data_IF_486735355060
#
_entry.id   IF_486735355060
#
_cell.length_a   1.000
_cell.length_b   1.000
_cell.length_c   1.000
_cell.angle_alpha   90.00
_cell.angle_beta   90.00
_cell.angle_gamma   90.00
#
_symmetry.space_group_name_H-M   'P 1'
#
loop_
_entity.id
_entity.type
_entity.pdbx_description
1 polymer ?
#
# COMPACT_ATOMS: atom_id res chain seq x y z
N UNK A 1 -10.53 -50.61 -24.14
CA UNK A 1 -11.43 -50.75 -22.88
C UNK A 1 -11.49 -48.08 -22.71
N UNK A 2 -12.15 -48.34 -23.64
CA UNK A 2 -12.73 -46.63 -24.00
C UNK A 2 -13.53 -46.16 -22.16
N UNK A 3 -14.12 -46.72 -21.79
CA UNK A 3 -15.04 -46.35 -20.41
C UNK A 3 -13.65 -46.39 -19.03
N UNK A 4 -12.16 -47.09 -19.41
CA UNK A 4 -11.68 -46.27 -18.39
C UNK A 4 -10.56 -44.77 -18.89
N UNK A 5 -10.75 -44.88 -19.63
CA UNK A 5 -10.05 -43.61 -19.99
C UNK A 5 -11.10 -41.98 -19.61
N UNK A 6 -12.73 -42.21 -20.10
CA UNK A 6 -13.65 -41.20 -19.58
C UNK A 6 -13.60 -41.01 -18.15
N UNK A 7 -13.02 -42.77 -17.53
CA UNK A 7 -13.13 -42.42 -15.70
C UNK A 7 -11.82 -41.57 -15.06
N UNK A 8 -10.78 -41.66 -16.17
CA UNK A 8 -9.63 -41.18 -15.52
C UNK A 8 -9.93 -39.53 -15.97
N UNK A 9 -10.23 -39.40 -17.11
CA UNK A 9 -10.92 -38.22 -17.43
C UNK A 9 -11.25 -37.28 -16.65
N UNK A 10 -12.57 -38.44 -16.11
CA UNK A 10 -13.41 -37.10 -14.87
C UNK A 10 -12.68 -36.88 -13.57
N UNK A 11 -12.42 -37.76 -13.41
CA UNK A 11 -11.29 -38.01 -11.79
C UNK A 11 -10.33 -36.67 -11.77
N UNK A 12 -9.44 -36.48 -12.98
CA UNK A 12 -8.71 -35.63 -13.22
C UNK A 12 -9.19 -34.16 -13.38
N UNK A 13 -10.39 -34.29 -14.24
CA UNK A 13 -11.35 -32.74 -13.93
C UNK A 13 -12.01 -32.29 -13.11
N UNK A 14 -12.07 -33.54 -12.08
CA UNK A 14 -13.03 -33.32 -10.96
C UNK A 14 -11.82 -32.83 -9.78
N UNK A 15 -10.54 -33.09 -9.85
CA UNK A 15 -9.45 -32.51 -8.95
C UNK A 15 -8.97 -31.36 -8.84
N UNK A 16 -9.41 -31.44 -10.77
CA UNK A 16 -8.28 -29.99 -11.12
C UNK A 16 -9.82 -28.80 -10.37
N UNK A 17 -10.87 -28.77 -10.49
CA UNK A 17 -11.91 -28.44 -10.66
C UNK A 17 -12.02 -27.80 -8.81
N UNK A 18 -12.13 -28.84 -7.93
CA UNK A 18 -11.68 -29.34 -6.19
C UNK A 18 -11.04 -28.55 -5.74
N UNK A 19 -9.44 -28.24 -6.64
CA UNK A 19 -8.68 -27.21 -5.92
C UNK A 19 -8.58 -26.03 -6.76
N UNK A 20 -9.05 -25.88 -7.84
CA UNK A 20 -9.49 -23.79 -7.67
C UNK A 20 -10.50 -23.53 -6.90
N UNK A 21 -11.93 -24.49 -6.61
CA UNK A 21 -12.95 -23.61 -5.66
C UNK A 21 -12.37 -23.46 -4.26
N UNK A 22 -11.42 -24.27 -3.65
CA UNK A 22 -11.68 -23.98 -2.15
C UNK A 22 -10.27 -23.43 -1.28
N UNK A 23 -9.10 -23.14 -2.45
CA UNK A 23 -7.96 -21.74 -2.06
C UNK A 23 -8.24 -21.04 -2.68
N UNK A 24 -9.31 -20.05 -3.10
CA UNK A 24 -9.04 -19.17 -3.85
C UNK A 24 -10.28 -18.03 -3.32
N UNK A 25 -10.84 -18.66 -2.82
CA UNK A 25 -12.02 -17.59 -2.16
C UNK A 25 -11.73 -16.53 -1.02
N UNK A 26 -11.18 -17.34 -0.29
CA UNK A 26 -11.16 -17.14 1.41
C UNK A 26 -9.89 -16.03 1.50
N UNK A 27 -9.28 -15.94 0.79
CA UNK A 27 -7.82 -15.81 0.97
C UNK A 27 -7.37 -14.42 0.44
N UNK A 28 -8.60 -14.69 -1.41
CA UNK A 28 -7.90 -13.37 -1.94
C UNK A 28 -8.67 -11.90 -1.63
N UNK A 29 -9.93 -12.89 -0.92
CA UNK A 29 -10.97 -11.24 -0.58
C UNK A 29 -10.02 -10.80 0.41
N UNK A 30 -9.82 -11.66 1.58
CA UNK A 30 -8.93 -10.50 2.89
C UNK A 30 -8.15 -9.86 2.40
N UNK A 31 -7.48 -10.33 1.45
CA UNK A 31 -6.40 -9.40 0.83
C UNK A 31 -6.64 -8.26 -0.20
N UNK A 32 -7.58 -8.78 -0.79
CA UNK A 32 -8.38 -7.54 -1.43
C UNK A 32 -9.09 -6.79 -0.46
N UNK A 33 -9.78 -6.86 0.65
CA UNK A 33 -10.44 -6.42 2.04
C UNK A 33 -9.30 -5.00 2.47
N UNK A 34 -7.79 -5.80 2.32
CA UNK A 34 -7.12 -4.68 3.11
C UNK A 34 -6.77 -3.67 2.03
N UNK A 35 -6.88 -4.64 0.86
CA UNK A 35 -6.13 -3.13 -0.21
C UNK A 35 -6.80 -2.09 -0.41
N UNK A 36 -8.48 -2.58 -0.47
CA UNK A 36 -9.33 -1.54 -0.61
C UNK A 36 -9.22 0.16 0.83
N UNK A 37 -9.09 -1.28 1.50
CA UNK A 37 -9.27 -0.23 3.14
C UNK A 37 -8.03 0.36 3.09
N UNK A 38 -6.88 0.11 2.65
CA UNK A 38 -5.44 1.01 2.03
C UNK A 38 -5.60 2.43 1.68
N UNK A 39 -5.98 2.05 0.41
CA UNK A 39 -6.38 2.69 -0.77
C UNK A 39 -7.73 4.33 -0.22
N UNK A 40 -8.96 3.79 0.60
CA UNK A 40 -9.82 4.55 0.79
C UNK A 40 -8.74 5.77 2.08
N UNK A 41 -8.13 4.96 2.71
CA UNK A 41 -7.75 5.55 3.73
C UNK A 41 -6.59 6.23 3.47
N UNK A 42 -5.97 6.44 1.99
CA UNK A 42 -5.25 7.42 1.42
C UNK A 42 -5.87 8.44 0.67
N UNK A 43 -7.12 8.14 -0.18
CA UNK A 43 -8.05 9.06 -0.71
C UNK A 43 -8.98 9.95 -0.20
N UNK A 44 -9.17 9.19 1.09
CA UNK A 44 -9.89 10.27 2.64
C UNK A 44 -8.83 11.43 2.93
N UNK A 45 -7.46 11.08 3.19
CA UNK A 45 -6.63 11.74 3.54
C UNK A 45 -6.36 12.71 2.22
N UNK A 46 -6.58 12.46 1.20
CA UNK A 46 -5.89 13.42 0.41
C UNK A 46 -7.13 14.39 0.21
N UNK A 47 -8.35 13.71 0.36
CA UNK A 47 -9.62 14.98 0.32
C UNK A 47 -9.97 15.90 1.47
N UNK A 48 -9.37 15.21 3.06
CA UNK A 48 -9.10 16.16 3.85
C UNK A 48 -8.04 17.17 3.40
N UNK A 49 -6.69 17.07 3.31
CA UNK A 49 -5.56 18.18 2.77
C UNK A 49 -6.45 19.15 2.29
N UNK A 50 -7.04 18.53 1.15
CA UNK A 50 -7.73 19.27 0.13
C UNK A 50 -8.43 20.44 0.48
N UNK A 51 -9.88 19.98 1.59
CA UNK A 51 -10.67 20.69 2.02
C UNK A 51 -9.97 21.73 3.30
N UNK A 52 -8.97 21.41 3.52
CA UNK A 52 -8.48 22.08 4.40
C UNK A 52 -7.75 23.29 3.69
N UNK A 53 -7.50 23.32 3.06
CA UNK A 53 -6.85 24.19 2.17
C UNK A 53 -7.95 25.46 1.15
N UNK A 54 -9.11 24.76 1.02
CA UNK A 54 -10.20 24.75 0.34
C UNK A 54 -10.63 26.67 1.78
N UNK A 55 -11.07 25.48 2.82
CA UNK A 55 -11.88 25.70 3.69
C UNK A 55 -11.36 27.50 4.21
N UNK A 56 -9.86 27.49 4.29
CA UNK A 56 -9.09 28.65 4.68
C UNK A 56 -9.54 29.82 3.58
N UNK A 57 -9.23 29.66 2.36
CA UNK A 57 -9.64 30.34 1.29
C UNK A 57 -11.07 30.76 1.04
N UNK A 58 -12.30 30.04 1.78
CA UNK A 58 -13.69 30.18 1.75
C UNK A 58 -13.92 31.45 3.12
N UNK A 59 -13.25 31.00 4.09
CA UNK A 59 -13.41 31.82 5.38
C UNK A 59 -12.85 33.18 4.96
N UNK A 60 -11.76 33.13 4.35
CA UNK A 60 -10.91 34.63 4.29
C UNK A 60 -11.55 35.33 3.61
N UNK A 61 -12.58 34.43 2.31
CA UNK A 61 -13.65 35.61 1.78
C UNK A 61 -15.01 35.71 1.73
N UNK A 62 -15.70 34.80 2.91
CA UNK A 62 -16.95 35.21 3.77
C UNK A 62 -16.08 36.33 4.93
N UNK A 63 -14.89 36.42 5.10
CA UNK A 63 -14.96 37.58 6.63
C UNK A 63 -14.92 38.57 6.02
N UNK A 64 -13.94 38.54 4.31
CA UNK A 64 -13.58 39.94 3.64
C UNK A 64 -14.93 40.11 2.78
N UNK A 65 -15.89 39.63 3.04
CA UNK A 65 -17.62 39.73 2.00
C UNK A 65 -18.19 40.61 2.79
N UNK A 66 -18.33 39.68 4.38
CA UNK A 66 -19.38 40.20 5.22
C UNK A 66 -18.41 42.04 6.34
N UNK A 67 -17.62 42.10 6.19
CA UNK A 67 -16.93 42.98 6.81
C UNK A 67 -16.87 44.91 5.83
N UNK A 68 -16.89 44.33 4.77
CA UNK A 68 -17.19 45.39 3.87
C UNK A 68 -15.88 45.94 3.34
N UNK A 69 -15.67 46.61 2.24
CA UNK A 69 -14.27 46.87 2.63
C UNK A 69 -13.83 48.46 2.67
N UNK A 70 -14.95 49.22 3.60
CA UNK A 70 -14.93 50.31 4.02
C UNK A 70 -14.37 49.72 5.77
N UNK A 71 -14.74 49.01 6.15
CA UNK A 71 -14.18 48.67 7.59
C UNK A 71 -12.99 47.94 7.98
N UNK A 72 -12.57 47.08 6.46
CA UNK A 72 -11.62 46.42 6.82
C UNK A 72 -9.64 47.11 7.27
N UNK A 73 -9.67 48.26 6.89
CA UNK A 73 -8.67 48.94 7.43
C UNK A 73 -8.18 48.89 8.65
N UNK A 74 -8.09 48.64 9.62
CA UNK A 74 -7.36 48.80 11.16
C UNK A 74 -7.82 47.79 11.85
N UNK A 75 -8.58 46.61 11.48
CA UNK A 75 -8.82 45.40 12.58
C UNK A 75 -7.86 44.41 12.40
N UNK A 76 -7.41 43.87 13.61
CA UNK A 76 -6.21 43.41 14.19
C UNK A 76 -6.88 41.89 13.78
N UNK A 77 -7.90 41.52 14.13
CA UNK A 77 -8.42 40.19 13.53
C UNK A 77 -8.33 39.54 12.19
N UNK A 78 -8.08 40.52 11.30
CA UNK A 78 -8.44 40.52 9.54
C UNK A 78 -6.83 40.16 9.54
N UNK A 79 -6.07 41.08 9.83
CA UNK A 79 -4.24 40.80 10.03
C UNK A 79 -4.52 39.41 10.65
N UNK A 80 -4.69 38.81 11.83
CA UNK A 80 -4.12 37.62 11.94
C UNK A 80 -4.86 36.31 11.63
N UNK A 81 -6.33 36.18 10.67
CA UNK A 81 -7.01 36.01 9.91
C UNK A 81 -6.01 35.07 8.47
N UNK A 82 -5.44 36.56 8.38
CA UNK A 82 -4.80 36.31 7.30
C UNK A 82 -2.83 35.90 7.35
N UNK A 83 -2.70 35.94 7.99
CA UNK A 83 -1.23 35.25 8.59
C UNK A 83 -1.51 34.37 9.06
N UNK A 84 -2.35 33.71 10.03
CA UNK A 84 -3.05 31.80 9.72
C UNK A 84 -3.08 31.29 8.11
N UNK A 85 -4.08 32.02 7.23
CA UNK A 85 -3.96 31.60 6.42
C UNK A 85 -2.52 31.24 5.64
N UNK A 86 -1.59 32.47 5.69
CA UNK A 86 -0.49 32.10 4.91
C UNK A 86 0.35 30.90 5.78
N UNK A 87 -0.02 31.07 7.26
CA UNK A 87 1.19 29.82 7.51
C UNK A 87 -0.09 28.33 7.35
N UNK A 88 -1.36 28.41 6.78
CA UNK A 88 -1.79 26.86 6.55
C UNK A 88 -1.24 26.36 5.31
N UNK A 89 -0.84 27.63 3.85
CA UNK A 89 -0.56 27.06 2.84
C UNK A 89 0.82 25.81 2.77
N UNK A 90 1.87 26.40 3.55
CA UNK A 90 2.81 25.38 3.43
C UNK A 90 2.57 24.16 4.48
N UNK A 91 1.60 24.24 5.36
CA UNK A 91 0.99 23.03 5.98
C UNK A 91 -0.07 21.98 5.09
N UNK A 92 -0.48 22.59 4.44
CA UNK A 92 -1.19 21.89 3.24
C UNK A 92 0.18 20.84 2.14
N UNK A 93 1.00 21.23 2.18
CA UNK A 93 2.40 20.72 1.55
C UNK A 93 2.88 19.59 2.71
N UNK A 94 2.81 20.31 3.82
CA UNK A 94 3.43 19.26 4.77
C UNK A 94 2.43 18.03 5.00
N UNK A 95 1.20 18.14 4.59
CA UNK A 95 0.11 17.04 4.85
C UNK A 95 0.41 16.19 3.45
N UNK A 96 0.50 17.04 2.66
CA UNK A 96 0.66 15.84 0.94
C UNK A 96 1.88 15.00 1.51
N UNK A 97 3.09 15.85 1.72
CA UNK A 97 4.49 14.77 2.24
C UNK A 97 4.45 13.82 3.58
N UNK A 98 3.38 13.99 4.71
CA UNK A 98 2.97 13.16 4.74
C UNK A 98 2.50 11.98 4.18
N UNK A 99 1.53 11.71 3.58
CA UNK A 99 0.66 10.89 2.73
C UNK A 99 1.74 10.17 2.14
N UNK A 100 2.74 11.15 1.32
CA UNK A 100 3.74 10.15 0.43
C UNK A 100 4.68 9.55 1.17
N UNK A 101 4.98 9.76 2.06
CA UNK A 101 6.17 8.92 3.27
C UNK A 101 5.25 8.09 3.68
N UNK A 102 3.99 7.65 4.14
CA UNK A 102 3.59 6.63 5.05
C UNK A 102 3.48 5.35 4.61
N UNK A 103 3.60 4.86 3.21
CA UNK A 103 3.42 3.44 2.58
C UNK A 103 5.11 3.42 2.72
N UNK A 104 5.90 4.53 2.41
CA UNK A 104 7.53 3.58 2.42
C UNK A 104 7.65 3.17 3.89
N UNK A 105 7.15 4.17 4.68
CA UNK A 105 7.52 3.98 6.09
C UNK A 105 6.68 2.32 6.78
N UNK A 106 5.84 2.41 6.51
CA UNK A 106 4.86 1.06 6.82
C UNK A 106 5.59 -0.15 5.81
N UNK A 107 5.83 0.09 4.45
CA UNK A 107 6.79 -0.92 4.03
C UNK A 107 8.28 -1.11 4.59
N UNK A 108 9.23 -0.47 4.89
CA UNK A 108 9.99 -0.92 6.14
C UNK A 108 9.54 -1.08 7.15
N UNK A 109 8.46 -0.94 7.72
CA UNK A 109 8.20 -1.43 9.21
C UNK A 109 7.81 -2.98 9.40
N UNK A 110 7.61 -3.38 8.45
CA UNK A 110 7.01 -4.64 7.93
C UNK A 110 8.57 -5.82 7.63
N UNK A 111 9.55 -5.24 6.97
CA UNK A 111 10.74 -5.56 6.70
C UNK A 111 11.60 -5.80 7.76
N UNK A 112 11.54 -4.61 8.39
CA UNK A 112 12.38 -4.40 9.78
C UNK A 112 11.51 -4.19 11.25
N UNK A 113 11.19 -4.88 11.89
CA UNK A 113 9.84 -4.91 12.81
C UNK A 113 10.81 -4.44 13.92
N UNK A 114 12.04 -4.78 13.64
CA UNK A 114 13.24 -4.38 15.39
C UNK A 114 13.63 -2.71 15.32
N UNK A 115 13.51 -2.41 13.94
CA UNK A 115 13.80 -0.80 14.00
C UNK A 115 13.30 -0.19 15.09
N UNK A 116 14.06 0.82 15.64
CA UNK A 116 13.01 2.14 16.29
C UNK A 116 12.06 2.61 15.02
N UNK A 117 11.37 3.17 15.78
CA UNK A 117 10.06 4.22 14.51
C UNK A 117 10.78 5.42 13.98
N UNK A 118 11.77 6.06 14.61
CA UNK A 118 12.35 7.22 14.16
C UNK A 118 13.20 6.73 13.29
N UNK A 119 14.25 6.33 13.33
CA UNK A 119 15.48 5.65 12.78
C UNK A 119 14.13 4.77 11.14
N UNK A 120 13.41 4.24 11.14
CA UNK A 120 12.86 3.94 10.36
C UNK A 120 12.33 5.18 9.39
N UNK A 121 11.67 5.99 9.97
CA UNK A 121 11.45 7.46 9.43
C UNK A 121 12.48 8.18 8.99
N UNK A 122 13.80 8.19 9.55
CA UNK A 122 14.74 8.89 9.18
C UNK A 122 15.62 8.46 8.18
N UNK A 123 15.29 6.80 7.83
CA UNK A 123 15.85 6.13 6.73
C UNK A 123 15.19 6.34 5.60
N UNK A 124 13.81 6.40 5.55
CA UNK A 124 12.50 6.55 4.31
C UNK A 124 12.99 8.36 3.63
N UNK A 125 13.53 9.03 4.93
CA UNK A 125 13.34 10.56 4.71
C UNK A 125 14.82 11.20 3.98
N UNK A 126 15.71 9.72 4.24
CA UNK A 126 17.66 10.21 3.42
C UNK A 126 16.87 9.33 1.87
N UNK A 127 15.86 8.78 1.33
CA UNK A 127 16.02 8.07 0.15
C UNK A 127 16.84 7.17 -0.25
N UNK A 128 17.42 6.61 0.72
CA UNK A 128 17.99 5.26 1.14
C UNK A 128 17.34 4.34 0.44
N UNK A 129 17.59 4.02 -1.35
CA UNK A 129 17.28 2.50 -1.54
C UNK A 129 17.24 1.91 -0.51
N UNK A 130 16.08 1.02 -0.57
CA UNK A 130 15.99 -0.29 0.64
C UNK A 130 17.22 -1.41 0.02
N UNK A 131 18.31 -1.84 0.41
CA UNK A 131 19.06 -2.41 -0.07
C UNK A 131 17.97 -4.28 -0.41
N UNK A 132 17.75 -4.27 -1.41
CA UNK A 132 17.09 -5.28 -2.10
C UNK A 132 18.04 -6.35 -0.92
N UNK A 133 16.75 -6.58 -0.18
CA UNK A 133 17.58 -8.01 0.42
C UNK A 133 17.56 -8.90 -0.45
N UNK A 134 18.87 -9.06 -1.26
CA UNK A 134 18.24 -10.22 -2.61
C UNK A 134 18.28 -11.30 -1.63
N UNK A 135 16.76 -12.10 -2.05
CA UNK A 135 16.37 -12.67 -0.66
C UNK A 135 17.10 -13.69 -0.94
N UNK A 136 17.41 -13.88 0.08
CA UNK A 136 17.86 -15.27 0.54
C UNK A 136 16.91 -16.17 1.07
N UNK A 137 16.72 -16.60 -0.94
CA UNK A 137 16.54 -17.84 -1.27
C UNK A 137 17.85 -18.41 -1.39
N UNK A 138 17.54 -18.78 0.15
CA UNK A 138 17.68 -20.44 0.48
C UNK A 138 16.95 -21.36 -0.13
N UNK A 139 16.75 -20.97 -1.48
CA UNK A 139 16.13 -22.72 -2.11
C UNK A 139 17.26 -23.57 -1.00
N UNK A 140 16.74 -24.68 -0.16
CA UNK A 140 17.11 -25.54 0.51
C UNK A 140 17.54 -26.36 -1.37
N UNK A 141 18.77 -26.07 -1.18
CA UNK A 141 19.14 -27.20 -2.10
C UNK A 141 18.98 -28.38 -1.65
N UNK A 142 17.78 -28.88 -2.89
CA UNK A 142 17.23 -29.94 -2.77
C UNK A 142 18.46 -31.58 -2.77
N UNK A 143 19.15 -31.40 -1.91
CA UNK A 143 20.04 -32.69 -1.89
C UNK A 143 19.00 -33.52 -2.04
N UNK A 144 18.84 -34.51 -3.52
CA UNK A 144 18.27 -35.38 -3.94
C UNK A 144 19.08 -36.53 -3.16
N UNK A 145 19.22 -36.83 -1.73
CA UNK A 145 19.64 -38.25 -0.93
C UNK A 145 18.44 -38.95 -1.40
N UNK A 146 19.21 -39.77 -2.59
CA UNK A 146 18.19 -40.76 -2.82
C UNK A 146 18.27 -41.79 -1.54
N UNK A 147 17.55 -41.88 -1.03
CA UNK A 147 17.51 -43.12 0.23
C UNK A 147 16.38 -43.74 0.39
N UNK A 148 16.56 -45.05 -0.63
CA UNK A 148 15.99 -46.13 -0.88
C UNK A 148 15.68 -46.64 0.99
N UNK A 149 14.09 -46.98 1.42
CA UNK A 149 14.18 -47.73 2.66
C UNK A 149 12.73 -47.71 2.84
N UNK A 150 12.29 -48.98 2.49
CA UNK A 150 11.29 -49.70 3.52
C UNK A 150 10.55 -49.48 4.41
N UNK A 151 9.17 -49.13 4.05
CA UNK A 151 7.77 -49.34 4.62
C UNK A 151 8.25 -50.14 6.12
N UNK A 152 7.58 -48.71 7.07
CA UNK A 152 7.06 -49.55 8.54
C UNK A 152 6.01 -48.73 8.71
N UNK A 153 4.88 -49.60 8.87
CA UNK A 153 3.25 -48.97 9.11
C UNK A 153 3.64 -49.25 10.82
N UNK A 154 3.32 -48.43 11.96
CA UNK A 154 2.56 -48.26 12.70
C UNK A 154 2.74 -47.07 13.45
N UNK A 155 1.53 -46.75 14.53
CA UNK A 155 1.75 -46.28 15.42
C UNK A 155 1.06 -44.50 14.90
N UNK A 156 -0.27 -43.89 15.38
CA UNK A 156 -1.06 -42.74 16.08
C UNK A 156 -0.26 -42.00 16.77
N UNK A 157 0.18 -40.95 17.01
CA UNK A 157 -0.48 -40.08 18.06
C UNK A 157 -0.55 -38.37 17.64
N UNK A 158 -1.28 -38.12 18.11
CA UNK A 158 -1.60 -36.39 18.05
C UNK A 158 -0.23 -35.28 18.24
N UNK A 159 -0.25 -34.63 17.08
CA UNK A 159 0.57 -33.75 17.52
C UNK A 159 0.10 -32.48 16.47
N UNK A 160 -0.81 -31.30 17.17
CA UNK A 160 -1.24 -30.51 16.90
C UNK A 160 -0.23 -29.25 16.06
N UNK A 161 -0.45 -29.56 14.79
CA UNK A 161 0.65 -28.64 14.16
C UNK A 161 0.09 -27.35 14.11
N UNK A 162 1.08 -26.37 15.20
CA UNK A 162 0.89 -25.17 14.43
C UNK A 162 1.34 -24.79 13.67
N UNK A 163 0.29 -23.97 13.26
CA UNK A 163 0.11 -23.63 11.91
C UNK A 163 1.02 -22.25 12.04
N UNK A 164 2.05 -21.98 11.84
CA UNK A 164 2.64 -21.06 11.84
C UNK A 164 2.47 -20.81 9.82
N UNK A 165 1.82 -20.25 9.25
CA UNK A 165 1.60 -20.14 8.45
C UNK A 165 2.47 -18.41 8.04
N UNK A 166 3.42 -18.76 7.75
CA UNK A 166 4.19 -18.09 7.20
C UNK A 166 3.90 -17.28 6.08
N UNK A 167 3.35 -16.06 6.52
CA UNK A 167 2.98 -15.13 5.58
C UNK A 167 3.82 -14.17 4.92
N UNK A 168 4.75 -14.90 4.14
CA UNK A 168 5.76 -14.22 3.01
C UNK A 168 4.92 -13.28 2.37
N UNK A 169 4.31 -12.33 2.46
CA UNK A 169 4.03 -11.10 1.75
C UNK A 169 4.62 -10.73 1.34
N UNK A 170 5.19 -10.96 0.14
CA UNK A 170 5.53 -9.86 -0.87
C UNK A 170 4.77 -9.19 -1.78
N UNK A 171 4.80 -7.75 -0.75
CA UNK A 171 4.42 -7.08 -1.40
C UNK A 171 4.47 -6.47 -2.79
N UNK A 172 4.13 -7.27 -3.92
CA UNK A 172 4.17 -6.86 -4.89
C UNK A 172 3.45 -5.75 -5.90
N UNK A 173 2.50 -4.96 -4.51
CA UNK A 173 1.21 -4.63 -4.84
C UNK A 173 1.99 -2.42 -4.87
N UNK A 174 3.35 -2.87 -4.31
CA UNK A 174 3.95 -0.95 -4.66
C UNK A 174 4.46 -0.85 -6.25
N UNK A 175 4.73 -1.67 -6.77
CA UNK A 175 5.36 -1.92 -8.26
C UNK A 175 4.15 -1.13 -8.81
N UNK A 176 2.81 -1.64 -8.63
CA UNK A 176 1.84 -0.76 -9.35
C UNK A 176 1.34 0.91 -8.81
N UNK A 177 1.91 1.47 -7.55
CA UNK A 177 1.60 2.26 -7.25
C UNK A 177 2.91 3.50 -8.13
N UNK A 178 4.24 3.09 -7.98
CA UNK A 178 5.22 3.50 -8.65
C UNK A 178 4.42 3.14 -10.43
N UNK A 179 4.03 2.51 -10.68
CA UNK A 179 4.08 2.37 -12.25
C UNK A 179 2.73 3.60 -12.63
N UNK A 180 2.15 4.00 -11.63
CA UNK A 180 0.97 5.15 -11.34
C UNK A 180 1.68 6.65 -11.54
N UNK A 181 2.44 6.81 -10.54
CA UNK A 181 3.34 7.85 -10.66
C UNK A 181 3.90 7.80 -12.06
N UNK A 182 4.56 6.99 -12.64
CA UNK A 182 5.47 6.87 -13.87
C UNK A 182 4.59 7.52 -15.04
N UNK A 183 3.77 7.27 -14.80
CA UNK A 183 2.11 7.58 -15.75
C UNK A 183 1.67 8.95 -15.82
N UNK A 184 2.02 9.87 -14.62
CA UNK A 184 1.43 11.38 -13.90
C UNK A 184 2.65 11.73 -14.79
N UNK A 185 4.18 11.50 -14.34
CA UNK A 185 5.18 12.45 -14.79
C UNK A 185 4.71 12.27 -16.09
N UNK A 186 5.02 11.02 -17.08
CA UNK A 186 4.51 11.15 -18.43
C UNK A 186 3.71 11.78 -18.63
N UNK A 187 2.25 12.39 -17.64
CA UNK A 187 1.55 12.85 -18.52
C UNK A 187 1.63 14.48 -18.48
N UNK A 188 2.26 14.69 -17.13
CA UNK A 188 2.99 16.11 -17.15
C UNK A 188 3.98 16.62 -18.06
N UNK A 189 4.95 15.82 -18.85
CA UNK A 189 5.98 16.15 -19.66
C UNK A 189 5.00 16.12 -20.83
N UNK A 190 3.91 15.23 -21.37
CA UNK A 190 3.24 15.27 -22.85
C UNK A 190 1.85 17.13 -22.54
N UNK A 191 2.01 17.36 -21.45
CA UNK A 191 1.05 18.67 -21.43
C UNK A 191 2.33 19.96 -21.45
N UNK A 192 3.25 19.68 -20.88
CA UNK A 192 4.75 20.54 -21.29
C UNK A 192 4.75 21.11 -22.12
N UNK A 193 5.02 20.32 -23.55
CA UNK A 193 5.66 19.93 -24.75
C UNK A 193 4.64 20.32 -25.67
N UNK A 194 3.21 20.23 -25.47
CA UNK A 194 2.10 21.31 -26.05
C UNK A 194 1.69 22.19 -26.05
N UNK A 195 2.28 22.86 -24.82
CA UNK A 195 2.20 24.21 -24.38
C UNK A 195 3.31 24.95 -25.09
N UNK A 196 4.10 24.38 -25.56
CA UNK A 196 5.58 25.30 -26.14
C UNK A 196 5.38 25.18 -27.57
N UNK A 197 4.39 24.44 -28.61
CA UNK A 197 3.74 24.50 -29.80
C UNK A 197 2.96 25.67 -30.01
#
# INVERSE_FOLDING_TARGET
SIVGVVRLYAHVRSQLRSSRAKSFHSTFDETAKKRSRAVLVQSTLYTFAYLNGLLWSMLERIVTDALGETNASGKPGIYTLQVLSYLMFPAQGFFNFIIFIRPLYLQRRNDCPAESRVETMAYVLRGEKTPHLVASSGHPKRTNATSDSSIDKSDMSNGLSSDRTNNDRSYDGLDSVQRLESIDEASFEMQSELSLR
#
